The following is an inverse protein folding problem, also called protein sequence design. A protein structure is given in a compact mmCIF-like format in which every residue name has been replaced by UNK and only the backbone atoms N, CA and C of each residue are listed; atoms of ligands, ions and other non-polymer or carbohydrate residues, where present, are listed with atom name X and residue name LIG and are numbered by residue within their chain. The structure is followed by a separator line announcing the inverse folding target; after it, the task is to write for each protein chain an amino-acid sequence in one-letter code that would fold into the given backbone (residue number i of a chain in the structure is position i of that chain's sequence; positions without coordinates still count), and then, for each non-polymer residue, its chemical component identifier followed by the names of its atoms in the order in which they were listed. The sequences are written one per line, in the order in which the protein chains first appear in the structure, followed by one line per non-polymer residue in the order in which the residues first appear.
data_IF_095931413633
#
_entry.id   IF_095931413633
#
_cell.length_a   1.000
_cell.length_b   1.000
_cell.length_c   1.000
_cell.angle_alpha   90.00
_cell.angle_beta   90.00
_cell.angle_gamma   90.00
#
_symmetry.space_group_name_H-M   'P 1'
#
loop_
_entity.id
_entity.type
_entity.pdbx_description
1 polymer ?
#
# COMPACT_ATOMS: atom_id res chain seq x y z
N UNK A 1 14.17 -14.65 8.56
CA UNK A 1 14.63 -13.24 7.59
C UNK A 1 13.71 -13.10 6.44
N UNK A 2 13.23 -11.73 6.39
CA UNK A 2 12.31 -10.89 5.93
C UNK A 2 12.63 -10.78 4.48
N UNK A 3 11.47 -11.21 3.82
CA UNK A 3 11.47 -10.97 2.03
C UNK A 3 10.93 -9.63 2.10
N UNK A 4 11.57 -8.65 0.82
CA UNK A 4 10.51 -7.48 1.09
C UNK A 4 9.57 -7.90 -0.60
N UNK A 5 8.58 -7.11 -0.84
CA UNK A 5 7.82 -6.83 -2.02
C UNK A 5 7.45 -5.92 -2.24
N UNK A 6 7.03 -5.40 -3.74
CA UNK A 6 6.34 -4.50 -4.53
C UNK A 6 5.09 -4.66 -5.09
N UNK A 7 3.87 -4.23 -4.52
CA UNK A 7 2.39 -4.85 -4.75
C UNK A 7 2.33 -3.47 -6.28
N UNK A 8 2.35 -4.34 -7.16
CA UNK A 8 1.82 -3.26 -8.08
C UNK A 8 0.08 -3.15 -7.71
N UNK A 9 -0.24 -1.82 -8.05
CA UNK A 9 -2.43 -2.18 -8.24
C UNK A 9 -2.36 -2.56 -6.82
N UNK A 10 -2.25 -2.34 -5.96
CA UNK A 10 -3.09 -2.63 -4.27
C UNK A 10 -4.08 -2.35 -4.63
N UNK A 11 -5.12 -1.63 -4.61
CA UNK A 11 -6.28 -1.61 -4.74
C UNK A 11 -7.13 -2.71 -5.60
N UNK A 12 -6.48 -2.71 -6.77
CA UNK A 12 -7.18 -4.02 -7.47
C UNK A 12 -7.30 -5.20 -6.76
N UNK A 13 -7.69 -5.96 -7.75
CA UNK A 13 -8.34 -7.67 -7.23
C UNK A 13 -7.22 -8.37 -6.91
N UNK A 14 -5.87 -8.70 -7.58
CA UNK A 14 -4.75 -9.37 -7.54
C UNK A 14 -3.89 -8.97 -6.47
N UNK A 15 -3.97 -7.15 -6.31
CA UNK A 15 -2.99 -6.52 -4.83
C UNK A 15 -4.11 -6.85 -3.87
N UNK A 16 -5.42 -6.73 -3.76
CA UNK A 16 -5.83 -7.30 -2.33
C UNK A 16 -5.70 -8.33 -1.97
N UNK A 17 -6.08 -9.30 -2.99
CA UNK A 17 -5.69 -11.00 -2.55
C UNK A 17 -4.08 -11.36 -2.03
N UNK A 18 -2.96 -10.65 -2.65
CA UNK A 18 -1.82 -10.87 -2.22
C UNK A 18 -2.14 -9.63 -0.89
N UNK A 19 -2.38 -9.06 -0.55
CA UNK A 19 -2.39 -8.66 0.35
C UNK A 19 -3.05 -9.35 1.88
N UNK A 20 -4.00 -10.29 1.41
CA UNK A 20 -4.94 -11.21 2.36
C UNK A 20 -3.75 -11.87 2.66
N UNK A 21 -3.23 -12.38 1.58
CA UNK A 21 -2.05 -13.74 2.32
C UNK A 21 -1.13 -13.21 3.11
N UNK A 22 -0.58 -11.82 2.78
CA UNK A 22 0.22 -11.44 3.74
C UNK A 22 -0.37 -11.11 5.54
N UNK A 23 -1.43 -10.82 5.12
CA UNK A 23 -2.27 -10.77 6.52
C UNK A 23 -2.23 -12.10 7.64
N UNK A 24 -1.94 -13.57 6.56
CA UNK A 24 -2.25 -14.64 7.13
C UNK A 24 -1.07 -15.29 7.79
N UNK A 25 -0.07 -14.02 7.09
CA UNK A 25 1.59 -14.77 7.27
C UNK A 25 2.33 -13.42 7.82
N UNK A 26 2.26 -13.06 9.06
CA UNK A 26 2.63 -11.64 9.26
C UNK A 26 4.39 -12.30 9.96
N UNK A 27 5.06 -11.33 9.60
CA UNK A 27 6.40 -11.45 9.76
C UNK A 27 7.23 -12.12 8.73
N UNK A 28 6.77 -13.06 7.96
CA UNK A 28 7.25 -14.01 6.94
C UNK A 28 7.70 -12.65 5.47
N UNK A 29 6.65 -11.31 5.21
CA UNK A 29 7.34 -10.74 4.01
C UNK A 29 7.32 -9.38 4.97
N UNK A 30 7.99 -8.37 4.20
CA UNK A 30 7.84 -6.94 4.65
C UNK A 30 7.66 -6.60 2.97
N UNK A 31 6.40 -5.36 3.44
CA UNK A 31 5.62 -4.42 1.91
C UNK A 31 7.12 -3.40 1.92
N UNK A 32 7.38 -3.73 0.75
CA UNK A 32 8.21 -2.24 0.41
C UNK A 32 7.68 -1.24 -0.14
N UNK A 33 6.98 -1.93 -1.26
CA UNK A 33 5.80 -0.56 -1.75
C UNK A 33 5.04 -1.05 -2.31
N UNK A 34 3.31 0.06 -2.04
CA UNK A 34 2.12 -0.41 -2.74
C UNK A 34 2.16 0.82 -3.92
N UNK A 35 1.60 0.44 -4.70
CA UNK A 35 0.94 1.25 -6.02
C UNK A 35 -0.60 0.89 -6.42
N UNK A 36 -0.77 2.13 -6.42
CA UNK A 36 -2.35 2.45 -6.76
C UNK A 36 -2.44 3.39 -7.66
N UNK A 37 -3.77 3.70 -8.20
CA UNK A 37 -3.82 4.42 -9.69
C UNK A 37 -4.82 5.84 -8.97
N UNK A 38 -5.78 5.47 -7.83
CA UNK A 38 -6.66 6.64 -7.82
C UNK A 38 -7.29 6.84 -6.61
N UNK A 39 -7.50 5.08 -6.20
CA UNK A 39 -8.25 5.00 -4.56
C UNK A 39 -7.35 5.37 -3.07
N UNK A 40 -7.15 6.53 -2.96
CA UNK A 40 -6.81 6.63 -1.56
C UNK A 40 -7.01 6.30 -0.32
N UNK A 41 -8.28 6.48 -0.28
CA UNK A 41 -8.59 5.95 1.15
C UNK A 41 -8.33 4.23 1.18
N UNK A 42 -8.40 3.56 -0.14
CA UNK A 42 -7.70 2.30 0.17
C UNK A 42 -5.78 2.14 0.28
N UNK A 43 -5.48 3.03 -0.35
CA UNK A 43 -3.96 3.24 0.04
C UNK A 43 -3.23 4.02 1.28
N UNK A 44 -4.30 4.58 1.64
CA UNK A 44 -4.21 4.84 2.62
C UNK A 44 -4.58 4.08 4.57
N UNK A 45 -5.90 3.27 4.04
CA UNK A 45 -5.63 1.73 4.96
C UNK A 45 -4.53 1.28 4.86
N UNK A 46 -3.95 0.84 3.88
CA UNK A 46 -2.93 -0.67 3.33
C UNK A 46 -1.59 0.12 3.99
N UNK A 47 -1.63 1.32 4.05
CA UNK A 47 -0.42 2.56 4.42
C UNK A 47 -0.48 2.14 5.83
N UNK A 48 -1.60 2.24 6.63
CA UNK A 48 -1.83 2.01 8.16
C UNK A 48 -1.14 1.00 8.44
N UNK A 49 -1.64 -0.13 7.54
CA UNK A 49 -1.76 -1.73 8.31
C UNK A 49 -0.39 -2.27 8.41
N UNK A 50 0.31 -1.87 6.60
CA UNK A 50 1.36 -2.75 6.22
C UNK A 50 2.67 -2.20 6.47
N UNK A 51 2.33 -0.71 6.45
CA UNK A 51 3.79 0.28 6.85
C UNK A 51 5.12 0.37 6.05
N UNK A 52 4.35 0.13 4.07
CA UNK A 52 5.53 0.23 3.16
C UNK A 52 6.46 1.63 3.53
N UNK A 53 7.49 1.22 2.71
CA UNK A 53 8.40 2.43 2.57
C UNK A 53 8.08 3.23 1.80
N UNK A 54 7.55 2.93 1.01
CA UNK A 54 7.19 3.79 -0.49
C UNK A 54 5.93 3.40 -0.81
N UNK A 55 4.74 4.71 -1.29
CA UNK A 55 3.43 4.70 -1.55
C UNK A 55 3.55 5.58 -2.39
N UNK A 56 2.84 4.85 -3.67
CA UNK A 56 3.18 5.40 -5.03
C UNK A 56 1.32 5.67 -5.92
N UNK A 57 1.07 6.94 -6.16
CA UNK A 57 -0.43 6.85 -6.36
C UNK A 57 -0.18 7.38 -7.86
N UNK A 58 -0.39 6.56 -8.97
CA UNK A 58 -0.35 7.03 -10.11
C UNK A 58 -1.43 8.69 -10.66
N UNK A 59 -1.92 8.76 -10.38
CA UNK A 59 -3.10 9.95 -10.43
C UNK A 59 -2.08 11.25 -9.16
N UNK A 60 -1.84 12.23 -10.34
CA UNK A 60 -0.91 13.35 -9.39
C UNK A 60 -2.15 13.94 -8.26
N UNK A 61 -3.04 14.03 -8.54
CA UNK A 61 -4.11 14.92 -7.46
C UNK A 61 -4.19 13.62 -6.42
N UNK A 62 -4.44 12.27 -6.54
CA UNK A 62 -4.55 11.32 -5.45
C UNK A 62 -3.10 11.17 -4.95
N UNK A 63 -2.48 11.74 -5.12
CA UNK A 63 -0.83 11.69 -4.79
C UNK A 63 -0.90 12.57 -3.40
N UNK A 64 -1.06 13.76 -4.46
CA UNK A 64 -1.49 14.91 -3.06
C UNK A 64 -2.36 14.82 -2.06
N UNK A 65 -3.81 13.84 -2.54
CA UNK A 65 -4.22 13.87 -1.49
C UNK A 65 -3.88 13.05 -0.50
N UNK A 66 -3.10 11.63 -0.85
CA UNK A 66 -2.47 11.19 -0.19
C UNK A 66 -1.41 11.49 1.15
N UNK A 67 -0.56 12.60 0.40
CA UNK A 67 0.82 13.09 1.12
C UNK A 67 -0.05 14.28 2.04
N UNK A 68 -1.28 14.48 2.12
CA UNK A 68 -1.98 15.92 2.68
C UNK A 68 -2.30 14.53 3.98
N UNK A 69 -3.32 13.57 3.73
CA UNK A 69 -3.83 12.70 4.72
C UNK A 69 -3.22 12.12 6.08
N UNK A 70 -1.39 11.67 4.88
CA UNK A 70 -0.31 11.15 5.89
C UNK A 70 0.02 12.75 7.01
N UNK A 71 0.01 13.43 6.31
CA UNK A 71 0.85 14.44 7.00
C UNK A 71 0.12 14.71 8.48
N UNK A 72 -1.34 14.28 8.18
CA UNK A 72 -2.03 14.85 9.61
C UNK A 72 -1.97 14.12 10.85
N UNK A 73 -1.23 12.74 10.49
CA UNK A 73 -1.29 11.91 11.34
C UNK A 73 -0.58 11.94 12.34
#
# INVERSE_FOLDING_TARGET
MHKSLVILGASGSIGQSTLKVLRHNPGSWQVLALTAARNVDAMLRDCLEFSPRFAVMVDEDAARELADRKSVV
#
